data_IF_473374586614
#
_entry.id   IF_473374586614
#
_cell.length_a   1.000
_cell.length_b   1.000
_cell.length_c   1.000
_cell.angle_alpha   90.00
_cell.angle_beta   90.00
_cell.angle_gamma   90.00
#
_symmetry.space_group_name_H-M   'P 1'
#
loop_
_entity.id
_entity.type
_entity.pdbx_description
1 polymer ?
#
# COMPACT_ATOMS: atom_id res chain seq x y z
N UNK A 1 4.12 9.38 -6.69
CA UNK A 1 2.66 7.97 -6.41
C UNK A 1 3.11 6.69 -7.31
N UNK A 2 2.62 6.99 -8.55
CA UNK A 2 2.75 5.57 -9.15
C UNK A 2 4.09 4.68 -8.85
N UNK A 3 5.22 4.73 -8.65
CA UNK A 3 5.84 3.86 -8.21
C UNK A 3 5.52 3.09 -7.09
N UNK A 4 5.23 4.00 -6.17
CA UNK A 4 4.74 3.49 -4.79
C UNK A 4 3.66 2.16 -4.97
N UNK A 5 2.63 2.70 -5.08
CA UNK A 5 1.20 2.12 -5.39
C UNK A 5 1.65 0.49 -6.20
N UNK A 6 2.21 0.54 -7.36
CA UNK A 6 2.63 -0.19 -8.27
C UNK A 6 3.41 -1.11 -7.59
N UNK A 7 4.57 -0.79 -6.61
CA UNK A 7 5.71 -1.77 -6.20
C UNK A 7 4.68 -2.57 -5.18
N UNK A 8 3.59 -1.56 -4.29
CA UNK A 8 2.36 -2.47 -3.44
C UNK A 8 1.41 -3.37 -4.09
N UNK A 9 0.95 -2.63 -5.09
CA UNK A 9 0.53 -3.85 -5.62
C UNK A 9 0.82 -4.90 -6.02
N UNK A 10 2.27 -5.09 -6.87
CA UNK A 10 2.81 -6.54 -6.83
C UNK A 10 3.49 -7.12 -6.03
N UNK A 11 3.73 -7.03 -4.71
CA UNK A 11 3.62 -7.23 -3.02
C UNK A 11 2.76 -7.93 -2.69
N UNK A 12 1.02 -7.12 -3.21
CA UNK A 12 0.03 -7.96 -3.01
C UNK A 12 -0.99 -8.75 -3.86
N UNK A 13 -0.58 -8.66 -4.90
CA UNK A 13 -0.38 -9.92 -5.75
C UNK A 13 0.43 -11.09 -5.38
N UNK A 14 1.34 -11.00 -5.48
CA UNK A 14 2.12 -12.01 -4.80
C UNK A 14 1.89 -12.60 -3.51
N UNK A 15 1.31 -12.13 -2.89
CA UNK A 15 1.13 -12.21 -1.54
C UNK A 15 -0.31 -13.17 -1.76
N UNK A 16 -1.20 -12.56 -2.46
CA UNK A 16 -2.62 -13.22 -2.46
C UNK A 16 -2.31 -14.51 -3.92
N UNK A 17 -0.88 -14.92 -4.41
CA UNK A 17 -0.97 -15.01 -5.61
C UNK A 17 -2.15 -15.53 -6.73
N UNK A 18 -2.26 -13.60 -7.14
CA UNK A 18 -3.25 -13.34 -8.29
C UNK A 18 -3.00 -11.72 -8.48
N UNK A 19 -2.97 -11.36 -9.56
CA UNK A 19 -2.48 -9.93 -10.53
C UNK A 19 -4.08 -9.61 -10.89
N UNK A 20 -5.18 -10.08 -10.19
CA UNK A 20 -6.39 -9.80 -10.79
C UNK A 20 -7.16 -9.14 -9.03
N UNK A 21 -6.32 -7.72 -8.64
CA UNK A 21 -6.80 -7.26 -7.04
C UNK A 21 -6.76 -5.86 -7.48
N UNK A 22 -7.31 -4.57 -6.34
CA UNK A 22 -7.17 -3.91 -6.53
C UNK A 22 -6.45 -3.52 -5.14
N UNK A 23 -6.00 -2.34 -4.60
CA UNK A 23 -5.04 -2.02 -3.30
C UNK A 23 -6.01 -0.55 -2.98
N UNK A 24 -6.00 -0.31 -1.31
CA UNK A 24 -5.81 1.00 -1.40
C UNK A 24 -4.97 1.19 -0.74
N UNK A 25 -4.36 2.54 -1.08
CA UNK A 25 -3.47 3.50 0.01
C UNK A 25 -3.71 4.78 0.22
N UNK A 26 -3.23 4.98 1.60
CA UNK A 26 -3.50 6.56 1.79
C UNK A 26 -2.03 7.29 2.23
N UNK A 27 -1.92 8.22 1.68
CA UNK A 27 -0.96 8.69 0.98
C UNK A 27 -1.10 10.06 2.61
N UNK A 28 0.05 10.56 2.81
CA UNK A 28 0.52 11.64 3.71
C UNK A 28 1.40 12.61 3.30
N UNK A 29 1.04 13.92 3.38
CA UNK A 29 2.25 15.26 3.53
C UNK A 29 2.84 15.50 4.41
N UNK A 30 4.28 15.17 4.76
CA UNK A 30 4.65 15.89 5.88
C UNK A 30 5.59 17.02 5.67
N UNK A 31 5.51 18.42 5.86
CA UNK A 31 6.52 19.06 5.39
C UNK A 31 7.87 19.56 6.01
N UNK A 32 7.36 19.29 7.79
CA UNK A 32 8.53 18.89 8.59
C UNK A 32 8.75 17.90 9.09
N UNK A 33 9.95 17.37 9.91
CA UNK A 33 10.39 16.60 10.62
C UNK A 33 10.15 16.88 12.39
N UNK A 34 9.98 15.82 13.02
CA UNK A 34 9.85 15.80 14.37
C UNK A 34 10.38 16.99 15.17
N UNK A 35 11.71 17.53 14.65
CA UNK A 35 11.90 18.93 15.30
C UNK A 35 11.77 19.73 14.77
N UNK A 36 10.52 20.07 13.94
CA UNK A 36 10.27 21.41 13.35
C UNK A 36 11.19 22.18 12.61
N UNK A 37 12.25 21.10 11.91
CA UNK A 37 12.74 21.32 10.00
C UNK A 37 12.06 21.07 9.34
N UNK A 38 12.20 21.84 7.98
CA UNK A 38 11.56 21.51 6.72
C UNK A 38 12.57 20.48 6.64
N UNK A 39 11.58 19.29 6.16
CA UNK A 39 12.10 18.30 6.12
C UNK A 39 10.57 17.24 5.25
N UNK A 40 10.28 17.84 4.08
CA UNK A 40 9.24 17.41 2.81
C UNK A 40 9.82 15.74 2.52
N UNK A 41 8.86 14.85 3.65
CA UNK A 41 8.03 13.45 3.10
C UNK A 41 7.40 13.22 2.87
N UNK A 42 7.38 12.31 2.29
CA UNK A 42 5.47 11.36 1.33
C UNK A 42 5.63 10.18 1.79
N UNK A 43 4.94 9.32 3.29
CA UNK A 43 4.50 8.38 3.84
C UNK A 43 3.47 7.86 2.98
N UNK A 44 3.05 6.78 2.45
CA UNK A 44 2.81 5.90 1.52
C UNK A 44 2.70 4.81 2.55
N UNK A 45 1.05 4.40 2.94
CA UNK A 45 0.52 3.74 3.76
C UNK A 45 -0.16 2.79 3.31
N UNK A 46 0.34 1.06 2.79
CA UNK A 46 -0.87 -0.10 2.81
C UNK A 46 -2.05 0.17 3.44
N UNK A 47 -3.21 -0.31 3.11
CA UNK A 47 -4.57 -0.34 3.93
C UNK A 47 -4.52 -2.13 4.06
N UNK A 48 -4.55 -2.30 5.26
CA UNK A 48 -4.65 -4.11 5.58
C UNK A 48 -6.06 -5.11 4.86
N UNK A 49 -5.42 -4.97 3.30
CA UNK A 49 -5.72 -6.48 2.25
C UNK A 49 -5.91 -5.73 1.11
N UNK A 50 -6.64 -6.20 0.29
CA UNK A 50 -7.00 -6.19 -1.06
C UNK A 50 -8.41 -6.37 -1.64
N UNK A 51 -9.35 -5.58 -2.49
CA UNK A 51 -10.44 -5.62 -3.18
C UNK A 51 -9.86 -7.07 -4.24
N UNK A 52 -10.88 -8.30 -4.33
CA UNK A 52 -10.78 -8.97 -5.72
C UNK A 52 -12.30 -8.66 -6.55
N UNK A 53 -12.18 -8.07 -7.51
CA UNK A 53 -13.45 -7.28 -8.17
C UNK A 53 -14.13 -9.00 -8.84
N UNK A 54 -13.98 -9.74 -8.83
CA UNK A 54 -14.57 -10.78 -9.29
C UNK A 54 -15.59 -11.25 -8.68
N UNK A 55 -15.00 -11.34 -7.58
CA UNK A 55 -16.37 -11.66 -6.33
C UNK A 55 -16.72 -10.21 -5.49
N UNK A 56 -16.37 -9.19 -5.56
CA UNK A 56 -16.40 -8.37 -4.93
C UNK A 56 -16.26 -8.14 -3.30
N UNK A 57 -15.18 -9.08 -3.00
CA UNK A 57 -14.59 -9.49 -1.86
C UNK A 57 -13.30 -8.33 -1.22
N UNK A 58 -13.11 -8.39 -0.38
CA UNK A 58 -12.15 -7.41 0.24
C UNK A 58 -10.98 -8.86 1.38
N UNK A 59 -10.45 -8.88 0.73
CA UNK A 59 -9.25 -10.19 1.08
C UNK A 59 -8.26 -9.18 2.12
N UNK A 60 -8.16 -9.93 3.66
CA UNK A 60 -7.06 -8.98 4.57
C UNK A 60 -5.43 -9.96 4.91
N UNK A 61 -4.81 -9.17 4.80
CA UNK A 61 -3.47 -10.05 5.86
C UNK A 61 -3.37 -9.59 6.49
N UNK A 62 -2.79 -10.05 7.74
CA UNK A 62 -2.14 -10.02 8.90
C UNK A 62 -0.76 -9.36 8.67
N UNK A 63 0.00 -9.84 7.82
CA UNK A 63 1.47 -10.20 7.74
C UNK A 63 1.87 -10.10 6.26
N UNK A 64 2.52 -9.73 6.10
CA UNK A 64 3.34 -9.53 4.52
C UNK A 64 4.77 -10.03 4.74
N UNK A 65 5.33 -11.82 3.76
CA UNK A 65 6.70 -11.63 3.77
C UNK A 65 7.25 -10.70 2.13
N UNK A 66 8.57 -10.40 3.13
CA UNK A 66 9.40 -9.42 2.25
C UNK A 66 10.47 -10.17 2.17
N UNK A 67 10.72 -11.60 1.59
CA UNK A 67 11.66 -12.54 1.77
C UNK A 67 10.80 -13.68 0.35
#
# INVERSE_FOLDING_TARGET
>A
MVLAETCLLELIQAHFKSDACEIAVIVFIHTHSRNGNYNPQLPVILVEGALFPSNQDWKRFQNLSLS
#
